data_IF_788843891965
#
_entry.id   IF_788843891965
#
_cell.length_a   1.000
_cell.length_b   1.000
_cell.length_c   1.000
_cell.angle_alpha   90.00
_cell.angle_beta   90.00
_cell.angle_gamma   90.00
#
_symmetry.space_group_name_H-M   'P 1'
#
loop_
_entity.id
_entity.type
_entity.pdbx_description
1 polymer ?
#
# COMPACT_ATOMS: atom_id res chain seq x y z
N UNK A 1 -7.33 -13.94 1.32
CA UNK A 1 -8.73 -13.49 1.97
C UNK A 1 -9.80 -13.34 0.85
N UNK A 2 -9.45 -13.15 -0.51
CA UNK A 2 -10.46 -13.25 -1.34
C UNK A 2 -10.97 -14.57 -1.50
N UNK A 3 -10.35 -15.58 -0.98
CA UNK A 3 -10.93 -17.20 -1.69
C UNK A 3 -10.81 -17.57 0.27
N UNK A 4 -11.51 -17.44 1.13
CA UNK A 4 -11.22 -17.80 2.41
C UNK A 4 -11.65 -19.57 2.71
N UNK A 5 -11.98 -20.07 2.11
CA UNK A 5 -12.33 -22.20 2.05
C UNK A 5 -11.14 -22.54 1.26
N UNK A 6 -10.11 -21.81 0.36
CA UNK A 6 -8.82 -22.42 0.10
C UNK A 6 -7.68 -22.56 1.38
N UNK A 7 -7.37 -23.45 1.59
CA UNK A 7 -5.82 -24.02 2.51
C UNK A 7 -4.83 -23.88 1.69
N UNK A 8 -4.72 -24.10 0.63
CA UNK A 8 -3.56 -24.20 -0.47
C UNK A 8 -3.89 -23.42 -1.61
N UNK A 9 -2.91 -23.07 -2.38
CA UNK A 9 -3.13 -22.33 -3.54
C UNK A 9 -1.91 -22.63 -4.78
N UNK A 10 -1.54 -22.37 -5.95
CA UNK A 10 -0.74 -22.39 -6.42
C UNK A 10 -1.02 -20.83 -7.50
N UNK A 11 -0.10 -20.61 -7.29
CA UNK A 11 0.10 -19.07 -7.93
C UNK A 11 1.21 -19.08 -9.50
N UNK A 12 1.32 -18.69 -10.37
CA UNK A 12 2.03 -19.02 -11.59
C UNK A 12 2.06 -17.56 -12.49
N UNK A 13 3.17 -17.04 -12.83
CA UNK A 13 3.18 -16.10 -13.52
C UNK A 13 2.73 -16.02 -14.71
N UNK A 14 2.30 -15.02 -15.68
CA UNK A 14 2.22 -15.31 -17.56
C UNK A 14 2.71 -15.69 -18.29
N UNK A 15 4.23 -15.41 -17.83
CA UNK A 15 5.53 -15.79 -18.63
C UNK A 15 5.58 -16.84 -18.45
N UNK A 16 4.68 -18.14 -18.15
CA UNK A 16 5.20 -19.60 -17.78
C UNK A 16 4.37 -19.95 -18.96
N UNK A 17 5.35 -21.56 -19.18
CA UNK A 17 4.81 -22.40 -19.82
C UNK A 17 4.74 -24.26 -18.78
N UNK A 18 3.50 -24.29 -18.44
CA UNK A 18 3.52 -25.54 -17.38
C UNK A 18 3.66 -26.87 -18.92
N UNK A 19 4.81 -27.85 -18.19
CA UNK A 19 5.20 -28.80 -18.98
C UNK A 19 4.57 -30.37 -17.93
N UNK A 20 4.75 -30.31 -16.51
CA UNK A 20 4.72 -30.91 -15.47
C UNK A 20 2.81 -31.16 -14.98
N UNK A 21 2.67 -32.11 -14.34
CA UNK A 21 1.08 -32.14 -13.71
C UNK A 21 1.58 -31.63 -12.51
N UNK A 22 1.15 -30.39 -12.23
CA UNK A 22 0.49 -29.43 -11.40
C UNK A 22 0.04 -29.81 -10.24
N UNK A 23 -0.59 -31.05 -10.43
CA UNK A 23 -1.04 -31.64 -9.06
C UNK A 23 -0.06 -32.24 -8.13
N UNK A 24 1.21 -32.34 -8.55
CA UNK A 24 2.48 -33.17 -8.02
C UNK A 24 2.90 -32.10 -7.51
N UNK A 25 3.21 -30.54 -7.66
CA UNK A 25 3.33 -29.93 -7.05
C UNK A 25 2.51 -29.45 -5.85
N UNK A 26 1.23 -29.48 -6.25
CA UNK A 26 -0.04 -29.40 -5.39
C UNK A 26 0.11 -30.37 -3.82
N UNK A 27 0.58 -31.23 -4.67
CA UNK A 27 0.45 -32.51 -3.29
C UNK A 27 1.74 -32.56 -2.26
N UNK A 28 2.96 -31.14 -2.59
CA UNK A 28 4.18 -31.12 -1.50
C UNK A 28 3.34 -30.42 -0.27
N UNK A 29 3.70 -31.39 1.18
CA UNK A 29 2.87 -30.81 2.51
C UNK A 29 3.70 -29.81 3.03
N UNK A 30 3.82 -28.59 3.07
CA UNK A 30 4.46 -27.33 3.07
C UNK A 30 4.22 -27.40 4.72
N UNK A 31 3.73 -28.19 5.55
CA UNK A 31 3.92 -27.96 7.39
C UNK A 31 3.39 -27.04 7.74
N UNK A 32 4.26 -25.76 8.11
CA UNK A 32 4.11 -24.80 8.68
C UNK A 32 4.71 -23.46 8.02
N UNK A 33 5.19 -24.24 7.15
CA UNK A 33 5.60 -23.03 5.80
C UNK A 33 4.48 -22.26 5.57
N UNK A 34 5.61 -20.70 4.98
CA UNK A 34 4.32 -19.75 4.76
C UNK A 34 4.26 -20.54 2.97
N UNK A 35 5.22 -20.74 2.04
CA UNK A 35 5.38 -20.48 0.38
C UNK A 35 6.47 -22.38 0.77
N UNK A 36 5.41 -22.69 -0.48
CA UNK A 36 6.60 -23.15 -1.41
C UNK A 36 6.75 -23.09 -2.29
N UNK A 37 8.62 -22.60 -2.74
CA UNK A 37 9.32 -22.50 -4.16
C UNK A 37 10.17 -22.42 -4.42
N UNK A 38 10.76 -22.17 -5.32
CA UNK A 38 12.31 -22.92 -6.09
C UNK A 38 13.14 -21.28 -5.82
N UNK A 39 14.34 -21.62 -6.25
CA UNK A 39 16.01 -20.62 -5.87
C UNK A 39 15.69 -19.91 -6.55
N UNK A 40 15.83 -18.67 -6.50
CA UNK A 40 16.28 -17.33 -7.83
C UNK A 40 17.41 -17.09 -8.26
N UNK A 41 17.21 -17.87 -9.71
CA UNK A 41 18.72 -17.92 -10.29
C UNK A 41 19.46 -17.50 -10.99
N UNK A 42 19.16 -15.85 -10.93
CA UNK A 42 19.37 -14.23 -11.52
C UNK A 42 20.13 -13.85 -10.09
N UNK A 43 19.79 -14.53 -8.74
CA UNK A 43 20.16 -13.53 -7.59
C UNK A 43 21.53 -14.65 -7.57
N UNK A 44 21.43 -15.53 -7.80
CA UNK A 44 22.69 -16.86 -7.67
C UNK A 44 23.48 -16.72 -8.61
N UNK A 45 23.25 -16.42 -10.13
CA UNK A 45 24.24 -16.51 -11.02
C UNK A 45 24.71 -14.83 -11.03
N UNK A 46 23.87 -13.91 -10.98
CA UNK A 46 24.61 -12.43 -11.28
C UNK A 46 24.77 -12.21 -10.06
N UNK A 47 26.12 -11.41 -9.57
CA UNK A 47 26.97 -10.99 -8.64
C UNK A 47 26.59 -10.07 -7.92
N UNK A 48 26.00 -8.62 -9.12
CA UNK A 48 25.50 -7.42 -8.36
C UNK A 48 23.66 -7.32 -8.04
N UNK A 49 23.19 -8.62 -8.19
CA UNK A 49 22.12 -9.27 -7.58
C UNK A 49 22.30 -9.83 -6.00
N UNK A 50 22.92 -10.79 -6.50
CA UNK A 50 23.34 -11.66 -4.99
C UNK A 50 23.82 -10.94 -4.20
N UNK A 51 24.58 -9.87 -4.27
CA UNK A 51 25.02 -8.97 -3.42
C UNK A 51 24.32 -7.79 -2.68
N UNK A 52 23.15 -7.49 -3.86
CA UNK A 52 21.85 -6.28 -3.18
C UNK A 52 21.08 -7.56 -2.23
N UNK A 53 20.91 -8.71 -2.32
CA UNK A 53 19.93 -9.48 -1.72
C UNK A 53 21.32 -9.32 -0.08
N UNK A 54 22.46 -10.04 -0.52
CA UNK A 54 22.80 -9.84 0.88
C UNK A 54 22.99 -8.39 1.55
N UNK A 55 23.18 -7.43 0.89
CA UNK A 55 23.66 -6.29 1.27
C UNK A 55 22.30 -5.49 2.10
N UNK A 56 21.46 -5.04 0.94
CA UNK A 56 20.10 -4.82 1.32
C UNK A 56 18.91 -5.44 2.01
N UNK A 57 19.01 -6.54 1.71
CA UNK A 57 17.57 -7.03 2.75
C UNK A 57 18.20 -8.01 3.26
N UNK A 58 19.45 -8.65 3.64
CA UNK A 58 20.29 -9.25 4.81
C UNK A 58 19.63 -11.27 4.47
N UNK A 59 19.58 -11.11 3.24
CA UNK A 59 19.15 -12.81 3.05
C UNK A 59 20.39 -13.20 1.97
N UNK A 60 20.72 -14.53 2.29
CA UNK A 60 21.68 -15.47 1.60
C UNK A 60 21.25 -15.75 0.52
N UNK A 61 21.82 -15.27 -0.83
CA UNK A 61 21.38 -15.40 -2.38
C UNK A 61 21.13 -16.73 -2.61
N UNK A 62 21.63 -17.87 -1.61
CA UNK A 62 20.74 -19.27 -1.52
C UNK A 62 19.36 -19.34 -1.49
N UNK A 63 19.10 -18.71 -0.63
CA UNK A 63 17.71 -18.74 0.51
C UNK A 63 16.83 -17.70 0.03
N UNK A 64 17.13 -16.67 -1.08
CA UNK A 64 16.05 -16.38 -1.64
C UNK A 64 15.55 -16.84 -2.76
N UNK A 65 13.85 -16.60 -2.97
CA UNK A 65 13.39 -17.25 -4.04
C UNK A 65 12.88 -16.66 -5.39
N UNK A 66 12.21 -16.98 -6.36
CA UNK A 66 11.37 -16.65 -7.18
C UNK A 66 9.72 -16.69 -7.03
N UNK A 67 9.40 -15.30 -6.89
CA UNK A 67 8.42 -15.37 -7.03
C UNK A 67 7.27 -16.04 -8.25
N UNK A 68 7.57 -16.23 -9.03
CA UNK A 68 7.00 -16.66 -10.58
C UNK A 68 6.16 -17.74 -10.10
N UNK A 69 6.36 -18.62 -9.54
CA UNK A 69 6.03 -19.99 -9.28
C UNK A 69 5.66 -20.21 -7.62
N UNK A 70 4.83 -20.21 -7.17
CA UNK A 70 4.43 -20.16 -5.45
C UNK A 70 3.21 -21.60 -5.44
N UNK A 71 4.16 -22.22 -4.15
CA UNK A 71 2.86 -23.00 -3.57
C UNK A 71 2.33 -22.40 -2.02
N UNK A 72 1.26 -21.65 -2.27
CA UNK A 72 0.95 -20.86 -1.12
C UNK A 72 0.21 -21.45 0.04
N UNK A 73 1.04 -21.44 1.21
CA UNK A 73 -0.02 -22.07 2.29
C UNK A 73 -1.07 -20.79 2.85
N UNK A 74 -2.36 -21.28 2.30
CA UNK A 74 -3.39 -19.76 2.65
C UNK A 74 -3.72 -19.98 3.83
N UNK A 75 -3.77 -20.87 4.37
CA UNK A 75 -4.16 -20.90 6.40
C UNK A 75 -2.63 -20.46 6.71
N UNK A 76 -1.64 -20.80 6.46
CA UNK A 76 -0.56 -19.61 7.57
C UNK A 76 -0.20 -18.03 6.77
N UNK A 77 -0.41 -17.73 5.63
CA UNK A 77 -0.98 -16.27 5.07
C UNK A 77 -1.77 -15.48 6.33
N UNK A 78 -2.91 -16.37 6.55
CA UNK A 78 -4.11 -15.92 7.42
C UNK A 78 -3.73 -15.83 8.50
N UNK A 79 -3.18 -17.08 9.20
CA UNK A 79 -2.79 -17.24 10.59
C UNK A 79 -1.56 -16.16 11.15
N UNK A 80 -0.78 -15.51 10.08
CA UNK A 80 0.77 -15.00 10.45
C UNK A 80 0.48 -13.60 9.77
N UNK A 81 -1.06 -12.94 9.23
CA UNK A 81 -1.28 -11.96 8.62
C UNK A 81 -0.11 -11.51 7.35
N UNK A 82 0.18 -12.36 6.85
CA UNK A 82 1.28 -12.03 5.53
C UNK A 82 0.99 -10.89 5.01
N UNK A 83 -0.23 -10.38 4.28
CA UNK A 83 -1.02 -9.88 4.00
C UNK A 83 -0.71 -8.60 4.51
N UNK A 84 -0.88 -7.98 5.75
CA UNK A 84 -1.06 -6.99 6.49
C UNK A 84 0.65 -6.62 6.86
N UNK A 85 1.45 -7.82 6.98
CA UNK A 85 3.04 -7.43 7.11
C UNK A 85 3.17 -6.75 5.56
N UNK A 86 2.86 -7.59 4.60
CA UNK A 86 3.34 -6.89 3.26
C UNK A 86 2.84 -5.57 2.73
N UNK A 87 1.50 -5.08 2.86
CA UNK A 87 1.17 -3.75 2.96
C UNK A 87 1.79 -2.55 3.99
N UNK A 88 2.76 -3.11 5.26
CA UNK A 88 3.38 -2.35 6.36
C UNK A 88 4.58 -2.30 5.51
N UNK A 89 5.35 -3.26 5.33
CA UNK A 89 6.40 -3.15 4.26
C UNK A 89 6.88 -2.02 3.97
N UNK A 90 5.65 -1.81 2.75
CA UNK A 90 5.44 -1.03 1.05
C UNK A 90 5.31 0.23 1.99
N UNK A 91 4.63 0.50 3.02
CA UNK A 91 4.53 2.12 4.14
C UNK A 91 5.49 2.61 4.42
N UNK A 92 6.91 1.27 4.54
CA UNK A 92 7.73 1.17 5.69
C UNK A 92 9.20 1.44 4.38
N UNK A 93 9.83 0.94 3.67
CA UNK A 93 10.46 1.03 2.35
C UNK A 93 10.08 0.64 1.28
N UNK A 94 10.47 1.00 0.00
CA UNK A 94 10.04 0.93 -1.12
C UNK A 94 11.10 -0.13 -2.40
N UNK A 95 10.98 -1.12 -2.12
CA UNK A 95 12.23 -1.89 -2.92
C UNK A 95 11.93 -1.55 -4.53
N UNK A 96 12.69 -1.40 -5.44
CA UNK A 96 12.88 -0.54 -6.76
C UNK A 96 13.89 -2.01 -7.48
N UNK A 97 14.02 -3.06 -7.00
CA UNK A 97 14.93 -4.36 -7.58
C UNK A 97 13.94 -5.38 -8.34
N UNK A 98 13.36 -5.80 -7.12
CA UNK A 98 12.43 -7.04 -7.58
C UNK A 98 11.06 -7.15 -7.04
N UNK A 99 10.92 -5.65 -6.31
CA UNK A 99 9.94 -5.10 -6.22
C UNK A 99 9.07 -6.53 -5.09
N UNK A 100 7.51 -7.13 -5.43
CA UNK A 100 7.04 -7.71 -4.78
C UNK A 100 7.87 -8.62 -4.16
N UNK A 101 8.67 -9.39 -4.93
CA UNK A 101 9.56 -10.41 -4.41
C UNK A 101 10.58 -9.95 -3.31
N UNK A 102 11.06 -8.97 -3.32
CA UNK A 102 11.92 -8.49 -1.89
C UNK A 102 10.94 -8.45 -0.82
N UNK A 103 9.55 -8.18 -0.95
CA UNK A 103 8.66 -8.32 0.21
C UNK A 103 8.42 -9.46 0.55
N UNK A 104 8.01 -10.45 -0.26
CA UNK A 104 7.67 -11.38 -0.10
C UNK A 104 9.19 -12.66 0.84
N UNK A 105 10.05 -12.12 -0.08
CA UNK A 105 11.15 -12.82 0.58
C UNK A 105 11.64 -12.72 2.07
N UNK A 106 11.31 -11.37 2.49
CA UNK A 106 11.37 -10.96 4.05
C UNK A 106 10.48 -11.47 4.67
N UNK A 107 9.47 -11.67 4.78
CA UNK A 107 7.94 -12.09 5.32
C UNK A 107 7.96 -13.27 5.28
N UNK A 108 8.25 -14.09 3.92
CA UNK A 108 8.59 -15.58 4.15
C UNK A 108 9.90 -16.17 4.75
N UNK A 109 10.99 -15.74 5.08
CA UNK A 109 12.50 -15.65 5.40
C UNK A 109 12.22 -17.06 6.36
N UNK A 110 13.19 -17.93 6.42
CA UNK A 110 12.66 -19.10 7.68
C UNK A 110 11.78 -19.51 7.11
N UNK A 111 10.66 -19.46 6.24
CA UNK A 111 9.36 -20.34 6.19
C UNK A 111 8.78 -20.86 4.79
N UNK A 112 10.48 -20.91 4.30
CA UNK A 112 10.20 -21.70 2.79
C UNK A 112 10.23 -23.07 2.89
N UNK A 113 9.36 -23.91 1.90
CA UNK A 113 9.70 -25.14 1.75
C UNK A 113 10.04 -24.96 0.26
N UNK A 114 11.55 -25.73 0.26
CA UNK A 114 12.23 -25.12 -1.33
C UNK A 114 11.89 -26.43 -2.10
N UNK A 115 11.04 -26.06 -2.98
CA UNK A 115 10.63 -27.05 -4.38
C UNK A 115 11.51 -27.30 -4.75
N UNK A 116 11.56 -28.43 -5.85
CA UNK A 116 13.08 -28.45 -6.82
C UNK A 116 13.11 -27.46 -7.95
N UNK A 117 14.01 -27.43 -8.31
CA UNK A 117 14.45 -26.28 -9.58
C UNK A 117 13.13 -26.46 -10.89
N UNK A 118 13.49 -27.36 -11.13
CA UNK A 118 12.26 -27.91 -12.34
C UNK A 118 10.82 -27.71 -11.93
N UNK A 119 10.55 -27.17 -11.10
CA UNK A 119 9.05 -26.54 -10.71
C UNK A 119 9.41 -25.13 -10.94
N UNK A 120 9.93 -24.11 -11.14
CA UNK A 120 10.35 -23.09 -11.75
C UNK A 120 11.44 -23.06 -12.44
N UNK A 121 11.82 -23.87 -13.88
CA UNK A 121 12.68 -23.36 -14.57
C UNK A 121 13.02 -22.10 -14.96
N UNK A 122 14.03 -21.29 -14.64
CA UNK A 122 14.17 -19.37 -15.34
C UNK A 122 14.86 -20.03 -16.16
N UNK A 123 14.47 -19.41 -17.44
CA UNK A 123 14.95 -19.19 -18.70
C UNK A 123 16.01 -18.34 -19.03
N UNK A 124 17.16 -18.85 -17.77
CA UNK A 124 18.19 -17.96 -17.41
C UNK A 124 19.51 -18.71 -17.47
N UNK A 125 20.89 -17.63 -17.52
CA UNK A 125 22.17 -18.67 -16.88
C UNK A 125 22.43 -20.21 -17.23
N UNK A 126 22.92 -21.02 -16.56
CA UNK A 126 23.13 -22.28 -16.79
C UNK A 126 21.90 -23.42 -15.74
N UNK A 127 21.44 -24.08 -16.50
CA UNK A 127 20.08 -24.75 -16.29
C UNK A 127 20.57 -26.15 -16.13
N UNK A 128 21.06 -27.04 -15.16
CA UNK A 128 22.05 -28.34 -14.87
C UNK A 128 21.43 -29.24 -14.99
N UNK A 129 19.69 -29.23 -15.13
CA UNK A 129 18.94 -30.45 -15.07
C UNK A 129 18.31 -30.86 -16.19
N UNK A 130 18.00 -32.27 -17.05
CA UNK A 130 17.90 -32.25 -18.23
C UNK A 130 16.21 -32.19 -18.42
N UNK A 131 16.05 -31.49 -19.67
CA UNK A 131 14.48 -30.45 -20.21
C UNK A 131 13.68 -31.64 -20.07
N UNK A 132 13.64 -32.70 -20.22
CA UNK A 132 12.59 -33.96 -19.58
C UNK A 132 11.90 -33.74 -18.09
N UNK A 133 13.09 -33.13 -17.39
CA UNK A 133 12.54 -33.27 -16.17
C UNK A 133 11.17 -31.73 -15.79
N UNK A 134 11.44 -30.90 -16.92
CA UNK A 134 10.99 -29.63 -16.61
C UNK A 134 9.38 -29.63 -16.19
N UNK A 135 9.03 -29.05 -15.09
CA UNK A 135 7.80 -29.06 -14.44
C UNK A 135 7.20 -27.10 -14.94
N UNK A 136 7.62 -26.57 -14.86
CA UNK A 136 7.50 -25.34 -15.53
C UNK A 136 8.79 -24.53 -15.89
N UNK A 137 8.50 -24.07 -17.03
CA UNK A 137 9.69 -23.28 -17.68
C UNK A 137 8.92 -21.56 -17.69
N UNK A 138 10.12 -20.69 -17.15
CA UNK A 138 9.71 -19.23 -16.60
C UNK A 138 10.42 -18.34 -17.61
N UNK A 139 9.61 -17.62 -18.58
CA UNK A 139 10.67 -16.79 -19.28
C UNK A 139 10.96 -15.32 -18.82
N UNK A 140 11.90 -15.65 -18.12
CA UNK A 140 11.72 -14.42 -16.90
C UNK A 140 12.93 -13.21 -17.58
N UNK A 141 13.08 -12.29 -17.00
CA UNK A 141 13.51 -10.71 -17.75
C UNK A 141 13.27 -10.27 -18.82
N UNK A 142 13.68 -10.07 -19.93
CA UNK A 142 13.49 -9.63 -20.83
C UNK A 142 13.24 -10.02 -22.39
N UNK A 143 14.02 -11.02 -21.80
CA UNK A 143 13.87 -11.99 -23.18
C UNK A 143 12.52 -13.26 -23.53
N UNK A 144 12.05 -12.67 -23.73
CA UNK A 144 10.31 -13.37 -23.97
C UNK A 144 10.46 -13.81 -25.19
N UNK A 145 9.51 -14.99 -25.82
CA UNK A 145 9.64 -15.84 -27.06
C UNK A 145 8.55 -15.20 -27.80
N UNK A 146 7.69 -14.30 -27.32
CA UNK A 146 6.76 -13.19 -28.11
C UNK A 146 7.70 -12.05 -29.00
N UNK A 147 8.63 -11.68 -28.12
CA UNK A 147 10.05 -10.44 -28.53
C UNK A 147 10.78 -11.14 -29.53
N UNK A 148 11.21 -12.38 -29.41
CA UNK A 148 12.77 -13.03 -29.77
C UNK A 148 12.64 -13.84 -30.13
N UNK A 149 12.77 -14.03 -31.64
CA UNK A 149 12.58 -15.74 -32.19
C UNK A 149 13.88 -15.85 -31.88
N UNK A 150 14.58 -15.81 -31.14
CA UNK A 150 15.91 -16.67 -30.76
C UNK A 150 15.81 -16.76 -29.52
N UNK A 151 14.23 -16.75 -28.73
CA UNK A 151 14.54 -16.74 -27.57
C UNK A 151 14.23 -18.59 -26.94
N UNK A 152 15.57 -18.60 -25.80
CA UNK A 152 16.09 -20.12 -25.64
C UNK A 152 15.15 -20.90 -24.73
N UNK A 153 14.90 -21.82 -25.40
CA UNK A 153 13.72 -22.76 -25.38
C UNK A 153 12.43 -22.39 -25.47
N UNK A 154 12.07 -21.47 -26.70
CA UNK A 154 11.06 -20.87 -27.14
C UNK A 154 9.95 -21.49 -27.63
N UNK A 155 10.68 -22.71 -28.31
CA UNK A 155 9.67 -24.07 -28.99
C UNK A 155 8.52 -24.34 -28.21
N UNK A 156 8.93 -24.57 -27.05
CA UNK A 156 8.13 -25.10 -25.50
C UNK A 156 6.94 -24.00 -25.47
N UNK A 157 7.03 -22.69 -25.44
CA UNK A 157 6.26 -21.71 -25.90
C UNK A 157 5.13 -22.03 -26.90
N UNK A 158 6.08 -21.70 -27.57
CA UNK A 158 5.03 -21.84 -29.30
C UNK A 158 4.59 -23.20 -29.94
N UNK A 159 4.60 -24.21 -29.10
CA UNK A 159 4.00 -25.30 -29.01
C UNK A 159 3.00 -25.26 -28.70
N UNK A 160 2.38 -24.61 -27.14
CA UNK A 160 1.15 -24.02 -26.76
C UNK A 160 0.60 -23.34 -27.38
N UNK A 161 1.54 -22.05 -27.61
CA UNK A 161 0.16 -20.57 -28.09
C UNK A 161 0.05 -21.23 -29.45
N UNK A 162 -0.03 -21.68 -30.60
CA UNK A 162 -0.13 -22.17 -31.59
C UNK A 162 -1.62 -22.80 -31.11
N UNK A 163 -1.80 -23.50 -30.34
CA UNK A 163 -3.26 -23.98 -29.84
C UNK A 163 -4.71 -22.94 -28.94
N UNK A 164 -4.22 -21.95 -28.86
CA UNK A 164 -4.75 -21.04 -28.29
C UNK A 164 -5.56 -19.79 -29.11
N UNK A 165 -6.48 -19.36 -28.85
CA UNK A 165 -7.41 -18.21 -29.83
C UNK A 165 -6.74 -16.80 -30.17
N UNK A 166 -5.71 -16.61 -29.12
CA UNK A 166 -4.55 -15.82 -29.36
C UNK A 166 -3.49 -15.83 -30.66
N UNK A 167 -2.90 -16.93 -31.11
CA UNK A 167 -1.74 -17.22 -31.87
C UNK A 167 -1.50 -16.01 -32.53
N UNK A 168 -2.15 -15.49 -33.31
CA UNK A 168 -2.40 -14.77 -34.37
C UNK A 168 -1.79 -13.68 -33.43
N UNK A 169 -2.31 -13.05 -33.32
CA UNK A 169 -2.11 -11.96 -32.47
C UNK A 169 -0.05 -11.76 -31.90
N UNK A 170 -0.33 -12.99 -30.90
CA UNK A 170 0.94 -13.36 -30.49
C UNK A 170 2.17 -12.88 -31.54
N UNK A 171 1.64 -13.95 -32.77
CA UNK A 171 2.89 -13.78 -33.64
C UNK A 171 2.60 -12.88 -34.37
N UNK A 172 2.22 -11.87 -34.19
CA UNK A 172 2.22 -10.44 -34.95
C UNK A 172 3.01 -9.68 -33.78
N UNK A 173 2.94 -9.92 -32.51
CA UNK A 173 4.00 -9.44 -31.60
C UNK A 173 5.10 -9.61 -32.29
N UNK A 174 5.71 -10.78 -32.19
CA UNK A 174 7.28 -10.75 -32.70
C UNK A 174 7.39 -10.79 -33.99
N UNK A 175 6.12 -10.53 -34.64
CA UNK A 175 7.33 -10.00 -36.02
C UNK A 175 6.88 -8.27 -36.53
N UNK A 176 6.22 -7.81 -35.58
CA UNK A 176 6.35 -6.49 -35.42
C UNK A 176 7.50 -6.00 -33.93
N UNK A 177 7.87 -6.75 -33.53
CA UNK A 177 9.12 -6.62 -32.13
C UNK A 177 10.24 -5.64 -32.81
N UNK A 178 10.38 -4.43 -32.81
CA UNK A 178 10.74 -3.28 -33.36
C UNK A 178 12.64 -3.50 -32.68
N UNK A 179 13.63 -3.09 -33.18
CA UNK A 179 15.06 -2.84 -33.17
C UNK A 179 14.85 -1.28 -32.15
N UNK A 180 14.01 -0.60 -32.18
CA UNK A 180 14.34 0.11 -31.08
C UNK A 180 13.61 -0.42 -29.34
N UNK A 181 12.66 -1.17 -29.64
CA UNK A 181 12.11 -1.83 -28.42
C UNK A 181 13.02 -3.26 -28.00
N UNK A 182 13.37 -3.09 -28.55
CA UNK A 182 14.93 -4.26 -28.41
C UNK A 182 15.92 -3.90 -27.67
N UNK A 183 16.11 -2.38 -28.15
CA UNK A 183 17.19 -1.65 -27.29
C UNK A 183 16.55 -0.71 -26.30
N UNK A 184 15.72 -0.72 -25.52
CA UNK A 184 14.76 -0.37 -24.75
C UNK A 184 14.95 -1.27 -24.13
N UNK A 185 14.29 -2.86 -24.36
CA UNK A 185 15.19 -3.77 -23.29
C UNK A 185 16.41 -4.06 -22.89
N UNK A 186 16.95 -4.10 -23.77
CA UNK A 186 18.49 -4.34 -23.05
C UNK A 186 18.95 -3.12 -22.20
N UNK A 187 18.79 -2.00 -22.64
CA UNK A 187 18.65 -0.71 -21.85
C UNK A 187 17.77 -0.48 -20.27
N UNK A 188 16.78 -1.62 -20.29
CA UNK A 188 16.12 -1.69 -19.45
C UNK A 188 16.96 -2.75 -18.45
N UNK A 189 17.56 -3.89 -18.83
CA UNK A 189 18.51 -4.73 -18.32
C UNK A 189 19.77 -4.15 -17.44
N UNK A 190 20.30 -2.94 -18.20
CA UNK A 190 21.24 -2.24 -17.89
C UNK A 190 20.97 -1.07 -16.54
N UNK A 191 19.72 -1.40 -16.42
CA UNK A 191 19.17 0.02 -15.73
C UNK A 191 18.69 -0.41 -14.71
N UNK A 192 18.52 -2.21 -14.33
CA UNK A 192 17.95 -2.71 -13.02
C UNK A 192 19.35 -3.23 -12.63
N UNK A 193 20.29 -3.45 -13.20
CA UNK A 193 21.92 -3.79 -12.60
C UNK A 193 21.87 -2.33 -12.02
N UNK A 194 22.47 -0.97 -12.54
CA UNK A 194 22.26 0.12 -11.82
C UNK A 194 21.83 0.48 -10.84
N UNK A 195 20.11 0.37 -10.86
CA UNK A 195 19.57 0.16 -9.35
C UNK A 195 19.85 -0.65 -8.17
N UNK A 196 20.16 -1.86 -8.55
CA UNK A 196 21.10 -2.81 -7.47
C UNK A 196 22.02 -2.27 -6.62
N UNK A 197 23.11 -2.01 -8.10
CA UNK A 197 24.15 -1.41 -7.24
C UNK A 197 24.03 -0.10 -6.85
N UNK A 198 22.93 1.07 -6.64
CA UNK A 198 22.53 2.01 -6.33
C UNK A 198 22.05 1.73 -4.79
N UNK A 199 21.42 0.91 -4.75
CA UNK A 199 20.76 0.93 -3.33
C UNK A 199 21.76 -0.28 -2.45
N UNK A 200 22.72 -1.10 -3.03
CA UNK A 200 23.75 -1.08 -2.43
C UNK A 200 24.77 -0.54 -1.86
N UNK A 201 25.00 0.60 -2.25
CA UNK A 201 25.67 1.76 -2.33
C UNK A 201 24.64 2.46 -1.01
N UNK A 202 23.59 2.92 -0.90
CA UNK A 202 23.07 3.62 -0.62
C UNK A 202 23.14 3.45 1.60
N UNK A 203 23.12 4.23 1.54
CA UNK A 203 23.57 4.50 3.38
C UNK A 203 22.60 4.19 4.12
N UNK A 204 21.02 4.73 3.44
CA UNK A 204 19.73 4.62 4.07
C UNK A 204 19.40 3.22 3.26
N UNK A 205 19.81 2.07 3.17
CA UNK A 205 19.12 1.15 2.53
C UNK A 205 18.44 -0.07 3.20
N UNK A 206 17.29 -0.29 3.28
CA UNK A 206 16.76 -1.66 4.56
C UNK A 206 17.37 -1.70 5.22
N UNK A 207 18.43 -2.43 4.68
CA UNK A 207 19.05 -3.11 5.98
C UNK A 207 19.91 -2.16 7.10
N UNK A 208 20.42 -1.28 6.49
CA UNK A 208 21.41 -0.20 7.41
C UNK A 208 20.29 0.98 8.08
N UNK A 209 19.20 0.78 7.82
CA UNK A 209 17.95 1.51 8.63
C UNK A 209 17.20 0.78 9.66
N UNK A 210 17.36 -0.30 8.89
CA UNK A 210 16.54 -1.70 10.29
C UNK A 210 17.61 -1.95 11.13
N UNK A 211 18.84 -1.74 10.96
CA UNK A 211 20.03 -1.61 11.89
C UNK A 211 20.05 -0.68 13.07
N UNK A 212 19.93 0.43 12.45
CA UNK A 212 19.63 1.81 12.66
C UNK A 212 18.38 2.06 13.74
N UNK A 213 17.44 0.64 13.80
CA UNK A 213 16.18 1.47 14.47
C UNK A 213 15.44 2.43 13.75
N UNK A 214 15.64 2.52 12.64
CA UNK A 214 14.73 3.99 12.06
C UNK A 214 13.95 3.22 11.37
N UNK A 215 13.34 1.87 10.97
CA UNK A 215 12.31 1.59 10.02
C UNK A 215 11.32 1.18 11.22
N UNK A 216 10.16 1.66 11.28
CA UNK A 216 8.85 1.80 12.26
C UNK A 216 8.06 0.36 11.97
N UNK A 217 8.63 -0.54 11.52
CA UNK A 217 7.62 -1.66 11.08
C UNK A 217 7.03 -2.49 12.30
N UNK A 218 7.77 -2.54 13.42
CA UNK A 218 7.06 -3.16 14.40
C UNK A 218 6.20 -2.62 15.57
N UNK A 219 6.44 -1.02 15.11
CA UNK A 219 4.62 -0.19 15.76
C UNK A 219 3.12 -0.75 15.46
N UNK A 220 3.51 -0.99 13.66
CA UNK A 220 1.87 -0.87 13.16
C UNK A 220 1.63 -2.58 13.46
N UNK A 221 2.21 -3.70 13.58
CA UNK A 221 2.16 -5.16 13.51
C UNK A 221 1.52 -4.98 15.37
N UNK A 222 2.03 -4.22 16.10
CA UNK A 222 1.00 -4.09 17.55
C UNK A 222 0.00 -3.63 17.40
N UNK A 223 -0.29 -2.21 16.53
CA UNK A 223 -1.57 -1.61 16.20
C UNK A 223 -2.52 -3.01 15.85
N UNK A 224 -1.87 -3.26 14.82
CA UNK A 224 -2.98 -4.41 13.73
C UNK A 224 -3.41 -5.64 14.95
N UNK A 225 -2.37 -6.02 16.30
CA UNK A 225 -2.64 -7.54 16.92
C UNK A 225 -4.08 -6.43 18.17
N UNK A 226 -3.63 -5.11 18.56
CA UNK A 226 -4.41 -4.51 19.54
C UNK A 226 -5.82 -4.27 18.78
N UNK A 227 -6.00 -3.74 17.48
CA UNK A 227 -7.06 -4.10 16.54
C UNK A 227 -7.36 -5.11 17.17
N UNK A 228 -7.38 -6.21 16.48
CA UNK A 228 -7.51 -7.65 16.28
C UNK A 228 -7.93 -8.32 17.90
N UNK A 229 -7.59 -7.78 19.22
CA UNK A 229 -7.87 -8.08 20.66
C UNK A 229 -9.07 -7.12 20.88
N UNK A 230 -9.08 -6.11 20.45
CA UNK A 230 -10.04 -5.23 20.75
C UNK A 230 -11.35 -5.09 20.40
N UNK A 231 -11.65 -5.72 18.37
CA UNK A 231 -12.71 -6.12 17.88
C UNK A 231 -13.13 -7.57 18.77
N UNK A 232 -12.10 -8.54 18.84
CA UNK A 232 -13.07 -10.10 19.39
C UNK A 232 -13.62 -9.34 21.19
N UNK A 233 -12.93 -8.15 22.15
CA UNK A 233 -13.46 -8.07 23.28
C UNK A 233 -14.76 -6.96 23.18
N UNK A 234 -15.35 -6.44 22.23
CA UNK A 234 -16.16 -5.29 21.45
C UNK A 234 -15.74 -4.02 22.74
N UNK A 235 -14.58 -4.05 22.37
CA UNK A 235 -13.50 -2.81 22.75
C UNK A 235 -13.88 -2.42 22.13
N UNK A 236 -14.30 -0.76 21.47
CA UNK A 236 -14.78 -0.42 20.55
C UNK A 236 -14.19 1.14 20.67
N UNK A 237 -14.48 1.77 21.65
CA UNK A 237 -14.35 2.63 22.23
C UNK A 237 -12.49 3.16 22.42
N UNK A 238 -11.78 2.24 22.33
CA UNK A 238 -10.07 2.52 22.84
C UNK A 238 -9.12 2.76 21.35
N UNK A 239 -8.93 3.39 21.90
CA UNK A 239 -7.61 3.83 21.10
C UNK A 239 -6.68 2.87 20.69
N UNK A 240 -6.23 2.72 19.34
CA UNK A 240 -5.15 1.94 19.15
C UNK A 240 -4.18 2.52 19.44
N UNK A 241 -4.04 3.52 18.65
CA UNK A 241 -2.37 4.45 18.81
C UNK A 241 -2.57 5.44 19.80
N UNK A 242 -1.26 5.54 20.09
CA UNK A 242 -1.13 6.21 21.76
C UNK A 242 -1.04 8.08 21.25
N UNK A 243 -1.99 8.67 21.82
CA UNK A 243 -1.90 10.01 20.86
C UNK A 243 -0.96 11.29 21.90
N UNK A 244 -0.43 11.82 21.15
CA UNK A 244 0.57 12.41 22.02
C UNK A 244 -0.16 13.34 23.07
N UNK A 245 0.65 13.77 24.23
CA UNK A 245 0.17 14.09 25.43
C UNK A 245 -0.73 15.73 24.93
N UNK A 246 -1.97 15.82 25.36
CA UNK A 246 -2.64 16.99 24.95
C UNK A 246 -2.03 18.47 25.90
N UNK A 247 -2.20 19.66 25.19
CA UNK A 247 -1.74 20.76 25.90
C UNK A 247 -3.55 21.44 25.77
N UNK A 248 -3.45 21.84 26.97
CA UNK A 248 -5.00 22.48 27.16
C UNK A 248 -5.53 23.68 25.60
N UNK A 249 -6.34 23.73 25.69
CA UNK A 249 -6.90 24.58 24.63
C UNK A 249 -7.55 25.62 24.97
N UNK A 250 -7.47 27.02 25.63
CA UNK A 250 -7.83 27.85 25.98
C UNK A 250 -8.79 28.93 25.17
N UNK A 251 -9.80 29.55 25.33
CA UNK A 251 -10.43 30.50 24.28
C UNK A 251 -10.04 31.50 23.53
N UNK A 252 -8.40 32.08 24.38
CA UNK A 252 -8.50 33.25 23.44
C UNK A 252 -7.09 32.46 21.78
N UNK A 253 -6.70 30.88 22.27
CA UNK A 253 -5.76 30.12 21.92
C UNK A 253 -6.74 29.91 20.22
N UNK A 254 -7.45 30.09 19.93
CA UNK A 254 -8.50 29.92 18.83
C UNK A 254 -9.48 30.62 18.49
N UNK A 255 -9.39 31.26 16.98
CA UNK A 255 -10.32 31.64 15.98
C UNK A 255 -11.16 30.88 15.76
N UNK A 256 -12.20 30.33 16.13
CA UNK A 256 -13.16 29.11 15.25
C UNK A 256 -13.65 29.72 13.94
N UNK A 257 -14.13 31.25 14.02
CA UNK A 257 -14.81 31.53 12.56
C UNK A 257 -13.80 32.42 11.75
N UNK A 258 -12.65 32.52 12.09
CA UNK A 258 -11.55 33.73 11.17
C UNK A 258 -11.93 34.10 10.89
N UNK A 259 -12.30 35.04 12.61
CA UNK A 259 -12.71 36.77 12.21
C UNK A 259 -11.42 36.96 12.06
N UNK A 260 -10.04 37.39 12.82
CA UNK A 260 -9.18 37.65 12.39
C UNK A 260 -8.23 37.73 11.00
N UNK A 261 -7.44 38.93 10.95
CA UNK A 261 -7.11 39.49 9.55
C UNK A 261 -5.72 37.87 9.26
N UNK A 262 -5.02 38.09 10.72
CA UNK A 262 -3.58 36.50 10.47
C UNK A 262 -4.48 35.37 10.41
N UNK A 263 -5.61 34.83 10.65
CA UNK A 263 -6.15 33.77 10.34
C UNK A 263 -6.53 33.94 9.40
N UNK A 264 -6.83 34.34 8.48
CA UNK A 264 -8.09 34.18 6.96
C UNK A 264 -6.65 34.52 6.39
N UNK A 265 -5.59 34.84 6.28
CA UNK A 265 -4.49 34.84 5.59
C UNK A 265 -3.76 33.46 5.32
N UNK A 266 -3.43 33.22 6.89
CA UNK A 266 -2.52 31.78 7.37
C UNK A 266 -3.52 30.72 6.59
N UNK A 267 -5.20 30.57 6.85
CA UNK A 267 -5.87 29.80 6.17
C UNK A 267 -5.79 29.43 4.65
N UNK A 268 -5.81 31.28 3.68
CA UNK A 268 -5.98 31.28 2.28
C UNK A 268 -4.37 30.61 1.82
N UNK A 269 -3.14 30.74 2.76
CA UNK A 269 -1.77 30.17 2.23
C UNK A 269 -1.65 28.53 2.51
N UNK A 270 -1.91 28.47 3.62
CA UNK A 270 -2.25 26.81 3.81
C UNK A 270 -2.97 26.40 2.94
N UNK A 271 -4.25 26.32 2.76
CA UNK A 271 -5.19 26.01 1.63
C UNK A 271 -5.14 26.28 -0.09
N UNK A 272 -3.41 26.49 0.00
CA UNK A 272 -3.15 26.90 -1.27
C UNK A 272 -1.84 25.53 -1.67
N UNK A 273 -1.21 25.30 0.01
CA UNK A 273 0.06 24.21 -0.32
C UNK A 273 -0.44 22.92 0.02
N UNK A 274 -1.88 22.55 0.95
CA UNK A 274 -2.56 21.60 1.19
C UNK A 274 -2.90 21.46 -0.12
N UNK A 275 -3.29 22.06 -1.42
CA UNK A 275 -4.19 21.65 -2.50
C UNK A 275 -2.88 21.22 -3.43
N UNK A 276 -1.65 21.90 -3.49
CA UNK A 276 -0.71 21.20 -4.05
C UNK A 276 -0.06 19.89 -3.72
N UNK A 277 -0.41 19.64 -2.02
CA UNK A 277 0.21 18.47 -1.49
C UNK A 277 -1.23 16.94 -2.29
N UNK A 278 -2.79 17.68 -2.20
CA UNK A 278 -3.61 16.72 -2.31
C UNK A 278 -3.07 16.13 -3.75
N UNK A 279 -3.12 17.28 -4.63
CA UNK A 279 -2.46 17.09 -5.93
C UNK A 279 -1.27 15.90 -6.04
N UNK A 280 -0.40 16.05 -5.63
CA UNK A 280 0.41 15.05 -6.01
C UNK A 280 0.43 13.79 -4.87
N UNK A 281 -0.51 13.79 -3.82
CA UNK A 281 -0.80 12.42 -3.24
C UNK A 281 -1.45 11.92 -5.01
N UNK A 282 -2.61 12.37 -5.28
CA UNK A 282 -3.41 11.70 -6.33
C UNK A 282 -2.27 11.82 -7.82
N UNK A 283 -1.51 12.13 -7.79
CA UNK A 283 -1.18 11.96 -8.92
C UNK A 283 0.37 10.97 -9.08
N UNK A 284 0.61 10.69 -7.50
CA UNK A 284 1.74 9.41 -7.48
C UNK A 284 0.49 8.54 -6.71
N UNK A 285 -0.85 8.12 -6.83
CA UNK A 285 -1.39 7.21 -6.40
C UNK A 285 -1.31 6.63 -5.26
N UNK A 286 -0.81 7.80 -4.18
CA UNK A 286 -0.76 7.40 -2.83
C UNK A 286 -2.57 7.08 -2.02
N UNK A 287 -3.23 8.46 -3.24
CA UNK A 287 -4.87 8.29 -3.14
C UNK A 287 -5.57 8.07 -3.99
N UNK A 288 -6.12 7.17 -4.06
CA UNK A 288 -6.88 6.83 -5.46
C UNK A 288 -8.54 6.84 -5.15
N UNK A 289 -9.23 7.94 -5.89
CA UNK A 289 -10.73 7.80 -5.70
C UNK A 289 -11.06 7.01 -6.74
N UNK A 290 -11.51 6.05 -6.45
CA UNK A 290 -12.76 4.96 -7.40
C UNK A 290 -13.50 5.67 -7.72
N UNK A 291 -14.48 6.06 -6.69
CA UNK A 291 -16.24 6.48 -7.92
C UNK A 291 -16.43 7.41 -6.55
N UNK A 292 -16.95 7.96 -6.88
CA UNK A 292 -18.04 9.36 -5.96
C UNK A 292 -19.23 9.10 -6.73
N UNK A 293 -20.24 8.87 -5.43
CA UNK A 293 -21.83 8.43 -5.95
C UNK A 293 -22.67 9.43 -4.66
N UNK A 294 -23.89 9.56 -5.09
CA UNK A 294 -24.77 10.67 -4.13
C UNK A 294 -23.98 11.91 -4.62
N UNK A 295 -23.53 12.58 -4.66
CA UNK A 295 -22.77 14.38 -5.08
C UNK A 295 -24.22 14.81 -5.08
N UNK A 296 -25.37 14.40 -5.72
CA UNK A 296 -26.42 15.12 -6.10
C UNK A 296 -27.11 15.36 -4.14
N UNK A 297 -26.85 14.66 -3.69
CA UNK A 297 -27.50 14.39 -2.34
C UNK A 297 -26.91 16.41 -1.56
N UNK A 298 -25.32 16.13 -1.68
CA UNK A 298 -24.85 17.44 -1.67
C UNK A 298 -25.30 18.43 -2.24
N UNK A 299 -25.41 18.46 -3.16
CA UNK A 299 -26.04 19.50 -4.28
C UNK A 299 -26.87 19.89 -4.04
N UNK A 300 -28.27 19.41 -3.05
CA UNK A 300 -29.89 19.55 -3.21
C UNK A 300 -29.76 20.43 -1.36
N UNK A 301 -28.36 20.59 -0.82
CA UNK A 301 -28.60 21.53 0.54
C UNK A 301 -28.78 22.38 0.58
N UNK A 302 -29.35 23.42 1.16
CA UNK A 302 -29.72 24.80 0.82
C UNK A 302 -29.94 25.33 2.01
N UNK A 303 -29.69 24.90 3.52
CA UNK A 303 -28.66 25.24 4.40
C UNK A 303 -27.67 24.09 5.07
N UNK A 304 -26.82 25.16 6.10
CA UNK A 304 -25.91 24.61 6.55
C UNK A 304 -25.97 22.85 6.83
N UNK A 305 -24.94 22.13 7.23
CA UNK A 305 -25.36 20.72 7.30
C UNK A 305 -24.06 20.03 8.33
N UNK A 306 -24.34 19.31 8.94
CA UNK A 306 -23.08 18.13 9.49
C UNK A 306 -23.59 17.00 8.51
N UNK A 307 -21.44 16.78 8.10
CA UNK A 307 -21.50 15.52 7.42
C UNK A 307 -20.57 14.64 8.10
N UNK A 308 -21.21 13.44 8.60
CA UNK A 308 -20.69 12.56 8.98
C UNK A 308 -20.13 11.18 8.49
N UNK A 309 -18.48 10.86 8.85
CA UNK A 309 -18.05 10.59 7.93
C UNK A 309 -17.44 9.03 8.73
N UNK A 310 -16.91 8.13 8.33
CA UNK A 310 -16.47 6.92 9.29
C UNK A 310 -14.75 6.99 9.09
N UNK A 311 -14.31 6.82 10.34
CA UNK A 311 -12.69 7.35 10.20
C UNK A 311 -12.18 6.00 10.42
N UNK A 312 -11.49 5.62 9.24
CA UNK A 312 -10.74 4.44 9.14
C UNK A 312 -9.26 4.88 8.75
N UNK A 313 -9.05 6.18 7.90
CA UNK A 313 -7.54 5.93 7.13
C UNK A 313 -7.12 7.71 7.40
N UNK A 314 -6.17 8.06 7.84
CA UNK A 314 -5.50 9.36 8.14
C UNK A 314 -5.82 10.47 6.74
N UNK A 315 -6.04 9.60 5.73
CA UNK A 315 -6.42 10.68 4.08
C UNK A 315 -7.95 10.61 4.09
N UNK A 316 -9.00 10.50 4.98
CA UNK A 316 -10.10 10.41 5.10
C UNK A 316 -10.73 11.87 4.72
N UNK A 317 -10.18 12.77 5.19
CA UNK A 317 -10.67 13.98 5.27
C UNK A 317 -10.50 14.54 3.93
N UNK A 318 -9.38 13.99 3.33
CA UNK A 318 -8.73 14.20 2.01
C UNK A 318 -9.92 13.93 0.83
N UNK A 319 -10.43 12.79 1.11
CA UNK A 319 -11.82 12.07 0.14
C UNK A 319 -12.36 13.11 0.34
N UNK A 320 -13.15 13.34 1.63
CA UNK A 320 -14.36 13.99 1.51
C UNK A 320 -14.09 15.71 0.64
N UNK A 321 -12.85 15.75 1.07
CA UNK A 321 -12.34 17.50 0.07
C UNK A 321 -12.68 16.90 -1.17
N UNK A 322 -12.39 16.35 -1.76
CA UNK A 322 -12.32 15.63 -3.07
C UNK A 322 -13.66 15.59 -3.72
N UNK A 323 -15.05 15.07 -2.61
CA UNK A 323 -16.10 14.55 -3.19
C UNK A 323 -16.37 16.65 -2.96
N UNK A 324 -16.15 17.19 -1.75
CA UNK A 324 -16.56 18.46 -1.44
C UNK A 324 -16.64 19.63 -3.04
N UNK A 325 -15.35 20.01 -3.35
CA UNK A 325 -14.90 20.23 -4.69
C UNK A 325 -15.40 19.66 -5.79
N UNK A 326 -15.89 18.56 -6.02
CA UNK A 326 -16.84 18.04 -7.16
C UNK A 326 -18.15 18.51 -6.67
N UNK A 327 -18.79 18.90 -6.11
CA UNK A 327 -19.92 19.48 -5.87
C UNK A 327 -20.08 20.70 -6.41
N UNK A 328 -21.28 21.10 -5.91
CA UNK A 328 -21.59 22.69 -6.56
C UNK A 328 -21.76 23.89 -5.02
N UNK A 329 -21.04 23.10 -4.42
CA UNK A 329 -21.19 24.35 -3.07
C UNK A 329 -20.06 24.38 -2.30
N UNK A 330 -18.82 24.57 -3.16
CA UNK A 330 -17.39 25.31 -3.27
C UNK A 330 -17.77 26.58 -2.26
N UNK A 331 -18.99 27.40 -2.97
CA UNK A 331 -18.53 28.39 -2.33
C UNK A 331 -18.96 29.00 -0.45
N UNK A 332 -19.25 27.55 -0.19
CA UNK A 332 -19.61 27.21 1.49
C UNK A 332 -18.08 26.95 1.88
N UNK A 333 -18.45 27.32 2.96
CA UNK A 333 -16.74 26.72 3.91
C UNK A 333 -17.16 25.04 4.11
N UNK A 334 -16.08 23.98 4.59
CA UNK A 334 -16.24 22.90 4.72
C UNK A 334 -15.15 23.07 6.38
N UNK A 335 -15.79 22.77 7.32
CA UNK A 335 -14.94 22.87 8.82
C UNK A 335 -15.07 21.19 9.00
N UNK A 336 -13.90 21.32 9.74
CA UNK A 336 -13.48 19.51 10.11
C UNK A 336 -13.62 19.81 11.76
N UNK A 337 -13.97 19.01 12.33
CA UNK A 337 -13.87 18.72 14.22
C UNK A 337 -12.76 17.88 13.97
N UNK A 338 -11.81 18.13 14.63
CA UNK A 338 -10.58 17.24 15.58
C UNK A 338 -10.58 17.36 16.99
N UNK A 339 -9.79 16.67 17.18
CA UNK A 339 -9.51 16.52 18.26
C UNK A 339 -8.39 17.52 19.01
N UNK A 340 -8.38 17.90 20.52
CA UNK A 340 -7.52 19.04 20.91
C UNK A 340 -6.41 18.93 20.95
N UNK A 341 -5.55 17.22 21.37
CA UNK A 341 -4.27 17.06 20.40
C UNK A 341 -3.62 17.23 19.03
N UNK A 342 -4.60 17.00 18.01
CA UNK A 342 -3.99 17.39 16.96
C UNK A 342 -4.21 18.71 16.31
N UNK A 343 -4.80 19.16 16.95
CA UNK A 343 -4.43 21.32 17.14
C UNK A 343 -3.12 21.50 17.55
N UNK A 344 -3.00 21.40 18.49
CA UNK A 344 -1.86 21.88 19.72
C UNK A 344 -0.98 21.10 19.68
N UNK A 345 -0.46 19.41 19.49
CA UNK A 345 0.95 19.17 19.46
C UNK A 345 1.25 18.69 18.47
N UNK A 346 0.42 18.28 17.38
CA UNK A 346 0.87 17.88 16.10
C UNK A 346 2.09 19.05 15.44
N UNK A 347 3.03 18.74 14.81
CA UNK A 347 4.44 19.14 14.63
C UNK A 347 4.35 19.03 13.18
N UNK A 348 5.34 20.31 12.55
CA UNK A 348 5.58 20.04 10.91
C UNK A 348 4.47 20.46 9.89
N UNK A 349 4.57 20.03 9.05
CA UNK A 349 3.35 20.23 8.00
C UNK A 349 2.02 20.13 8.35
N UNK A 350 2.05 18.63 8.83
CA UNK A 350 0.46 18.45 8.96
C UNK A 350 0.02 19.44 10.52
N UNK A 351 0.50 19.54 11.21
CA UNK A 351 0.45 20.67 12.48
C UNK A 351 -0.14 21.64 11.49
N UNK A 352 0.46 22.35 10.29
CA UNK A 352 0.33 23.52 9.76
C UNK A 352 -1.11 23.45 9.46
N UNK A 353 -1.72 22.22 8.73
CA UNK A 353 -3.16 22.17 7.81
C UNK A 353 -3.93 21.59 9.40
N UNK A 354 -3.71 20.99 10.04
CA UNK A 354 -4.63 21.05 11.56
C UNK A 354 -5.00 22.28 12.24
N UNK A 355 -3.83 23.57 11.96
CA UNK A 355 -4.31 24.43 12.94
C UNK A 355 -5.07 25.53 11.84
N UNK A 356 -4.66 25.38 10.25
CA UNK A 356 -5.34 26.61 9.47
C UNK A 356 -6.46 25.97 8.36
N UNK A 357 -6.65 25.09 8.57
CA UNK A 357 -7.23 24.52 7.53
C UNK A 357 -9.10 24.28 7.56
N UNK A 358 -9.58 25.53 8.13
CA UNK A 358 -10.42 25.39 8.85
C UNK A 358 -11.03 23.91 9.57
N UNK A 359 -10.34 23.69 10.32
CA UNK A 359 -10.02 22.86 11.99
C UNK A 359 -11.16 23.30 12.85
N UNK A 360 -11.84 22.81 13.66
CA UNK A 360 -12.44 23.09 14.71
C UNK A 360 -11.99 21.92 15.79
N UNK A 361 -11.51 22.29 16.68
CA UNK A 361 -10.93 21.24 17.40
C UNK A 361 -11.56 21.63 18.51
N UNK A 362 -11.90 20.00 19.45
CA UNK A 362 -12.05 20.01 20.34
C UNK A 362 -11.93 20.96 22.12
N UNK A 363 -12.33 20.85 22.67
CA UNK A 363 -11.17 21.39 24.09
C UNK A 363 -11.75 20.56 25.31
N UNK A 364 -10.90 20.19 26.20
CA UNK A 364 -11.00 19.94 27.64
C UNK A 364 -11.27 20.73 28.46
N UNK A 365 -11.22 22.41 27.83
CA UNK A 365 -11.24 23.43 28.79
C UNK A 365 -12.82 23.94 28.51
N UNK A 366 -13.75 24.15 29.57
CA UNK A 366 -15.00 23.96 29.30
C UNK A 366 -15.67 25.49 28.93
N UNK A 367 -14.91 26.57 29.00
CA UNK A 367 -14.97 27.61 28.00
C UNK A 367 -14.56 27.90 26.81
N UNK A 368 -13.82 26.84 26.19
CA UNK A 368 -13.51 26.72 25.05
C UNK A 368 -14.36 26.31 24.40
N UNK A 369 -14.83 24.96 25.06
CA UNK A 369 -15.89 24.14 24.82
C UNK A 369 -17.36 24.83 24.53
N UNK A 370 -18.00 25.88 25.63
CA UNK A 370 -18.51 26.77 25.26
C UNK A 370 -18.19 27.85 23.72
N UNK A 371 -17.62 28.04 23.50
CA UNK A 371 -16.64 29.11 22.17
C UNK A 371 -17.09 28.24 20.75
N UNK A 372 -16.48 26.83 21.46
CA UNK A 372 -16.67 25.80 20.45
C UNK A 372 -18.04 25.65 20.15
N UNK A 373 -19.05 25.24 20.59
CA UNK A 373 -20.63 25.03 20.58
C UNK A 373 -21.62 26.62 19.57
N UNK A 374 -20.97 27.64 20.23
CA UNK A 374 -21.89 28.87 19.73
C UNK A 374 -21.44 28.94 18.75
N UNK A 375 -19.79 28.58 18.27
CA UNK A 375 -19.11 28.95 17.01
C UNK A 375 -19.78 27.48 15.90
N UNK A 376 -19.83 26.66 15.94
CA UNK A 376 -20.80 25.52 15.51
C UNK A 376 -21.79 26.07 15.05
N UNK A 377 -22.84 26.31 15.96
CA UNK A 377 -23.97 27.21 15.94
C UNK A 377 -24.00 28.58 14.95
N UNK A 378 -22.67 29.37 14.43
CA UNK A 378 -22.91 30.28 13.81
C UNK A 378 -22.67 29.87 12.18
N UNK A 379 -21.78 28.76 12.52
CA UNK A 379 -21.22 28.03 10.95
C UNK A 379 -22.52 27.13 10.51
N UNK A 380 -23.21 26.82 11.35
CA UNK A 380 -23.86 26.04 10.03
C UNK A 380 -25.32 27.01 10.11
N UNK A 381 -25.79 28.15 10.85
CA UNK A 381 -26.72 29.09 10.78
C UNK A 381 -26.43 30.33 9.32
N UNK A 382 -25.12 30.35 9.40
CA UNK A 382 -24.31 30.89 7.73
C UNK A 382 -24.69 29.97 6.89
N UNK A 383 -24.50 28.98 7.04
CA UNK A 383 -24.83 27.50 6.01
C UNK A 383 -24.00 27.25 5.00
N UNK A 384 -22.52 27.19 6.08
CA UNK A 384 -21.35 26.25 5.59
C UNK A 384 -21.65 24.58 6.34
N UNK A 385 -20.56 24.34 6.11
CA UNK A 385 -20.60 22.71 6.50
C UNK A 385 -19.78 22.13 7.42
N UNK A 386 -19.87 21.39 8.54
CA UNK A 386 -19.31 20.78 9.26
C UNK A 386 -19.30 19.07 8.78
N UNK A 387 -17.83 18.30 8.67
CA UNK A 387 -17.50 17.47 9.19
C UNK A 387 -17.22 16.96 10.53
N UNK A 388 -17.81 15.74 10.77
CA UNK A 388 -17.86 14.89 12.22
C UNK A 388 -17.44 13.46 11.74
N UNK A 389 -16.17 12.99 12.76
CA UNK A 389 -15.99 11.18 12.81
C UNK A 389 -16.85 11.23 14.33
N UNK A 390 -18.49 10.41 14.18
CA UNK A 390 -18.83 9.68 14.85
C UNK A 390 -18.09 8.76 15.73
N UNK A 391 -17.24 8.11 15.18
CA UNK A 391 -16.83 7.00 15.88
C UNK A 391 -15.71 7.67 16.77
N UNK A 392 -14.89 8.73 16.95
CA UNK A 392 -14.16 9.61 17.44
C UNK A 392 -12.73 9.51 17.56
N UNK A 393 -12.50 7.88 16.83
CA UNK A 393 -11.21 7.46 17.21
C UNK A 393 -10.93 6.58 15.34
N UNK A 394 -9.87 6.59 14.84
CA UNK A 394 -9.43 6.32 13.89
C UNK A 394 -8.79 4.73 14.42
N UNK A 395 -9.07 3.61 13.75
CA UNK A 395 -8.43 2.29 13.60
C UNK A 395 -8.14 2.36 12.71
N UNK A 396 -7.00 2.23 12.40
CA UNK A 396 -6.39 2.13 11.13
C UNK A 396 -6.29 1.62 9.86
N UNK A 397 -6.96 1.18 8.95
CA UNK A 397 -7.37 0.47 8.13
C UNK A 397 -8.74 -0.59 8.30
N UNK A 398 -9.02 -0.26 9.69
CA UNK A 398 -10.35 -0.90 9.84
C UNK A 398 -11.39 -1.44 8.95
N UNK A 399 -11.88 -2.27 8.51
CA UNK A 399 -12.80 -2.40 7.43
C UNK A 399 -14.46 -2.26 7.59
N UNK A 400 -14.39 -2.25 9.14
CA UNK A 400 -16.14 -2.49 9.55
C UNK A 400 -16.20 -1.12 10.47
N UNK A 401 -17.38 -0.27 9.99
CA UNK A 401 -17.79 0.93 10.46
C UNK A 401 -17.86 0.37 12.46
N UNK A 402 -17.37 1.22 13.18
CA UNK A 402 -17.64 0.92 14.76
C UNK A 402 -18.52 1.82 15.30
N UNK A 403 -19.15 1.12 16.31
CA UNK A 403 -20.24 1.74 16.97
C UNK A 403 -19.88 3.36 16.73
N UNK A 404 -21.06 3.78 16.92
CA UNK A 404 -20.93 5.63 16.74
C UNK A 404 -21.15 5.79 18.25
N UNK A 405 -20.31 6.78 18.57
CA UNK A 405 -20.47 6.98 19.99
C UNK A 405 -21.86 8.48 20.29
N UNK A 406 -22.25 8.40 21.57
CA UNK A 406 -23.04 9.61 21.93
C UNK A 406 -22.49 11.33 21.41
N UNK A 407 -23.92 12.24 20.86
CA UNK A 407 -23.25 13.86 21.28
C UNK A 407 -22.37 13.89 19.74
N UNK A 408 -22.60 13.19 18.83
CA UNK A 408 -21.75 13.42 17.68
C UNK A 408 -23.84 13.55 16.47
N UNK A 409 -24.83 13.26 17.75
CA UNK A 409 -25.86 13.53 16.95
C UNK A 409 -26.61 14.77 17.53
#
# INVERSE_FOLDING_TARGET
EMFPEYDKAIYIDSDTVVLGDVAEVYAFELGENYVGAAREQVMIQTDVYGTYVEKVLGIDRNEYFNAGMLVINCRQFRAQHVLDQFVELLHVYNFVVTQDEDYLNLICKDNVFWLPQQWNTEVFGTIDYPEESFGVLHYIMVSKPWHYKDCRLGEYFWTYAKKTVCYKEIKETLEHYTDEQRAADAASGDRLMVTAQNEIDNENNYRNLLQRGQLKAKDRLEVLDKIARLEREGRFDEDVEEDPPTKELKPDDIDYLRKKISSKIKTKLTYKVARSFLNNIITNKQLIIKDIKGIENMNALKSGAIITCNHFNAFDSFAIQIAYEQSNQCKRKLYRVIREGNYTNFPGFYGMLMRNCYTFPLSSNKDTMRKFMHSMDAVLQHGDFMVVYPEQSMWWNYRKPKPLKKGAY
#
